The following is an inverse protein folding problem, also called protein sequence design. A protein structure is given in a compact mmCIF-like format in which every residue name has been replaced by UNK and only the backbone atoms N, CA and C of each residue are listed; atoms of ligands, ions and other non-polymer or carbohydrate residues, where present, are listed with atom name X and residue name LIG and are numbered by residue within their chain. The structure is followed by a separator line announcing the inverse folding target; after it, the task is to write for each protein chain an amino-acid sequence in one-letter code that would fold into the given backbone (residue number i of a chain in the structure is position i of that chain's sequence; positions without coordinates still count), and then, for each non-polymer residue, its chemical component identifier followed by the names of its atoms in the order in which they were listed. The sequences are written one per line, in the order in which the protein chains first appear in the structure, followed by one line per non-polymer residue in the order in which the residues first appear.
data_IF_788647137629
#
_entry.id   IF_788647137629
#
_cell.length_a   1.000
_cell.length_b   1.000
_cell.length_c   1.000
_cell.angle_alpha   90.00
_cell.angle_beta   90.00
_cell.angle_gamma   90.00
#
_symmetry.space_group_name_H-M   'P 1'
#
loop_
_entity.id
_entity.type
_entity.pdbx_description
1 polymer ?
#
# COMPACT_ATOMS: atom_id res chain seq x y z
N UNK A 1 -4.38 -48.90 3.14
CA UNK A 1 -4.71 -48.01 3.86
C UNK A 1 -3.71 -46.64 2.67
N UNK A 2 -4.23 -45.96 1.65
CA UNK A 2 -3.95 -45.12 0.49
C UNK A 2 -4.64 -44.52 0.01
N UNK A 3 -5.43 -43.54 0.36
CA UNK A 3 -6.23 -42.33 -0.16
C UNK A 3 -5.08 -41.37 -0.77
N UNK A 4 -5.52 -40.68 -2.46
CA UNK A 4 -4.75 -39.75 -2.63
C UNK A 4 -5.12 -38.58 -2.37
N UNK A 5 -3.99 -37.57 -0.96
CA UNK A 5 -5.07 -36.41 -1.02
C UNK A 5 -5.07 -35.42 -2.03
N UNK A 6 -5.92 -35.46 -2.55
CA UNK A 6 -6.73 -33.95 -3.53
C UNK A 6 -6.47 -32.87 -2.99
N UNK A 7 -6.29 -31.93 -2.89
CA UNK A 7 -6.50 -30.51 -3.08
C UNK A 7 -5.24 -29.15 -3.74
N UNK A 8 -5.87 -29.72 -4.79
CA UNK A 8 -5.25 -28.45 -5.76
C UNK A 8 -6.74 -27.27 -5.08
N UNK A 9 -6.33 -26.43 -4.42
CA UNK A 9 -6.58 -25.52 -4.51
C UNK A 9 -6.62 -24.26 -5.40
N UNK A 10 -7.79 -24.25 -6.17
CA UNK A 10 -7.72 -23.36 -7.54
C UNK A 10 -7.92 -21.58 -6.39
N UNK A 11 -7.22 -20.90 -6.23
CA UNK A 11 -6.82 -19.33 -5.85
C UNK A 11 -8.19 -19.34 -6.42
N UNK A 12 -9.61 -18.58 -5.82
CA UNK A 12 -10.68 -18.32 -6.62
C UNK A 12 -10.25 -16.50 -7.31
N UNK A 13 -10.24 -16.45 -8.41
CA UNK A 13 -9.96 -15.30 -9.58
C UNK A 13 -10.54 -13.81 -9.51
N UNK A 14 -11.15 -13.74 -8.15
CA UNK A 14 -11.57 -12.74 -7.49
C UNK A 14 -10.22 -11.38 -7.07
N UNK A 15 -9.63 -11.06 -7.79
CA UNK A 15 -8.83 -9.79 -6.93
C UNK A 15 -10.04 -8.93 -6.11
N UNK A 16 -9.25 -8.08 -5.63
CA UNK A 16 -9.52 -6.97 -4.89
C UNK A 16 -10.22 -5.87 -5.56
N UNK A 17 -9.84 -5.98 -6.76
CA UNK A 17 -10.52 -5.20 -7.98
C UNK A 17 -12.26 -5.68 -8.92
N UNK A 18 -12.31 -6.76 -8.17
CA UNK A 18 -13.61 -7.33 -9.20
C UNK A 18 -14.77 -6.78 -8.53
N UNK A 19 -15.42 -6.06 -9.54
CA UNK A 19 -16.71 -5.00 -9.62
C UNK A 19 -17.62 -5.55 -8.18
N UNK A 20 -17.43 -4.80 -6.92
CA UNK A 20 -18.43 -4.74 -5.82
C UNK A 20 -19.77 -4.09 -6.49
N UNK A 21 -20.92 -4.92 -6.01
CA UNK A 21 -22.39 -3.77 -6.14
C UNK A 21 -21.92 -2.45 -5.65
N UNK A 22 -22.99 -1.61 -6.18
CA UNK A 22 -22.78 -0.19 -6.36
C UNK A 22 -23.52 0.39 -4.98
N UNK A 23 -22.61 0.28 -3.73
CA UNK A 23 -22.53 0.74 -2.45
C UNK A 23 -22.14 2.23 -2.42
N UNK A 24 -23.03 3.19 -2.05
CA UNK A 24 -22.37 4.72 -2.09
C UNK A 24 -20.99 4.66 -1.84
N UNK A 25 -20.40 5.22 -2.97
CA UNK A 25 -18.81 4.92 -3.15
C UNK A 25 -18.59 6.45 -1.84
N UNK A 26 -17.50 5.39 -1.10
CA UNK A 26 -17.05 6.13 -0.46
C UNK A 26 -15.89 7.09 -1.06
N UNK A 27 -16.22 8.59 0.02
CA UNK A 27 -15.56 9.50 -0.88
C UNK A 27 -13.70 9.47 -0.75
N UNK A 28 -12.85 9.45 -1.40
CA UNK A 28 -11.61 9.38 -1.19
C UNK A 28 -10.80 10.51 -0.01
N UNK A 29 -9.97 9.88 0.57
CA UNK A 29 -9.55 10.44 1.82
C UNK A 29 -8.17 11.36 1.76
N UNK A 30 -8.67 12.76 2.02
CA UNK A 30 -7.74 13.59 1.79
C UNK A 30 -6.87 14.09 3.02
N UNK A 31 -5.99 13.84 2.69
CA UNK A 31 -4.53 14.96 3.13
C UNK A 31 -5.10 16.43 4.42
N UNK A 32 -5.02 16.51 5.31
CA UNK A 32 -5.50 17.22 6.57
C UNK A 32 -4.11 17.83 6.71
N UNK A 33 -3.56 19.50 6.35
CA UNK A 33 -2.37 19.38 6.49
C UNK A 33 -2.69 20.51 8.26
N UNK A 34 -4.18 20.59 8.69
CA UNK A 34 -4.07 21.42 10.59
C UNK A 34 -3.45 20.21 11.59
N UNK A 35 -3.61 19.07 10.63
CA UNK A 35 -3.17 17.99 11.92
C UNK A 35 -1.24 17.69 11.90
N UNK A 36 -1.27 17.40 13.68
CA UNK A 36 -0.14 17.39 13.72
C UNK A 36 1.07 16.17 12.94
N UNK A 37 1.85 16.04 12.29
CA UNK A 37 2.29 15.28 11.02
C UNK A 37 3.08 14.09 11.77
N UNK A 38 3.56 13.09 11.13
CA UNK A 38 3.86 11.48 11.92
C UNK A 38 5.03 11.71 11.62
N UNK A 39 6.21 11.36 12.89
CA UNK A 39 7.75 11.64 12.64
C UNK A 39 7.85 10.09 11.65
N UNK A 40 8.80 10.67 10.24
CA UNK A 40 9.42 9.09 9.97
C UNK A 40 10.98 9.50 9.91
N UNK A 41 11.89 8.07 9.38
CA UNK A 41 13.39 8.63 9.66
C UNK A 41 13.59 9.02 8.56
N UNK A 42 14.30 9.70 8.08
CA UNK A 42 15.47 10.58 6.83
C UNK A 42 15.59 9.36 6.29
N UNK A 43 16.21 8.05 6.29
CA UNK A 43 16.21 7.22 5.91
C UNK A 43 15.51 6.37 4.71
N UNK A 44 14.35 5.72 5.73
CA UNK A 44 12.77 5.71 4.92
C UNK A 44 12.04 6.79 4.12
N UNK A 45 12.01 8.03 4.13
CA UNK A 45 11.87 9.17 3.87
C UNK A 45 12.54 9.16 2.27
N UNK A 46 13.88 8.87 2.48
CA UNK A 46 14.27 9.11 1.14
C UNK A 46 14.49 8.57 0.46
N UNK A 47 14.24 6.72 0.52
CA UNK A 47 14.68 5.61 0.10
C UNK A 47 13.04 5.44 -0.57
N UNK A 48 11.69 5.74 0.29
CA UNK A 48 10.62 5.83 -0.41
C UNK A 48 10.20 6.42 -1.29
N UNK A 49 10.38 8.22 -1.24
CA UNK A 49 11.07 9.04 -2.33
C UNK A 49 11.69 8.59 -3.70
N UNK A 50 12.69 7.78 -3.60
CA UNK A 50 14.03 7.31 -4.55
C UNK A 50 13.20 6.26 -5.50
N UNK A 51 12.45 5.42 -4.59
CA UNK A 51 12.01 4.07 -5.21
C UNK A 51 10.49 4.62 -6.28
N UNK A 52 9.36 5.58 -5.98
CA UNK A 52 8.96 6.55 -6.43
C UNK A 52 9.17 7.03 -7.85
N UNK A 53 10.54 7.85 -7.46
CA UNK A 53 10.99 8.44 -8.98
C UNK A 53 11.69 7.02 -10.01
N UNK A 54 12.37 6.28 -9.10
CA UNK A 54 13.19 5.07 -10.44
C UNK A 54 11.70 4.29 -10.70
N UNK A 55 10.65 4.14 -10.66
CA UNK A 55 10.07 3.63 -11.10
C UNK A 55 8.62 4.52 -12.18
N UNK A 56 8.82 6.06 -12.00
CA UNK A 56 8.09 7.06 -12.26
C UNK A 56 8.29 6.28 -14.27
N UNK A 57 7.19 6.85 -14.95
CA UNK A 57 5.69 7.11 -15.07
C UNK A 57 4.78 5.82 -14.30
N UNK A 58 4.90 5.01 -13.73
CA UNK A 58 4.71 3.84 -13.62
C UNK A 58 4.51 4.00 -11.42
N UNK A 59 3.14 3.79 -11.41
CA UNK A 59 3.31 3.47 -9.74
C UNK A 59 4.28 2.67 -9.19
N UNK A 60 4.96 2.94 -7.60
CA UNK A 60 5.48 2.46 -6.91
C UNK A 60 4.73 2.03 -6.06
N UNK A 61 5.31 0.80 -5.45
CA UNK A 61 4.72 0.06 -4.08
C UNK A 61 5.82 -0.67 -3.31
N UNK A 62 5.31 -0.92 -1.98
CA UNK A 62 6.32 -1.27 -1.00
C UNK A 62 5.73 -1.76 0.25
N UNK A 63 6.92 -1.95 1.13
CA UNK A 63 5.71 -2.37 2.65
C UNK A 63 7.56 -1.38 3.51
N UNK A 64 6.61 -0.52 4.35
CA UNK A 64 7.64 -0.53 5.73
C UNK A 64 7.52 -1.31 6.84
N UNK A 65 8.31 -2.15 7.23
CA UNK A 65 9.05 -3.04 8.23
C UNK A 65 9.18 -1.62 9.80
N UNK A 66 8.64 -2.04 10.84
CA UNK A 66 9.01 -1.26 12.16
C UNK A 66 8.78 -2.64 13.13
N UNK A 67 9.57 -2.18 14.19
CA UNK A 67 9.19 -2.83 15.65
C UNK A 67 8.24 -2.46 16.68
N UNK A 68 8.17 -3.50 17.35
CA UNK A 68 7.19 -2.80 19.30
C UNK A 68 7.90 -1.42 18.85
N UNK A 69 8.93 -0.96 19.51
CA UNK A 69 9.70 0.17 19.68
C UNK A 69 9.53 1.67 19.04
N UNK A 70 9.68 1.14 17.64
CA UNK A 70 9.80 2.06 16.71
C UNK A 70 9.00 1.72 15.17
N UNK A 71 8.00 2.46 14.72
CA UNK A 71 7.18 2.42 13.71
C UNK A 71 8.15 2.48 12.68
N UNK A 72 8.00 1.89 11.27
CA UNK A 72 8.34 2.81 9.88
C UNK A 72 9.84 3.09 10.20
N UNK A 73 10.63 1.60 10.13
CA UNK A 73 12.16 1.89 10.19
C UNK A 73 12.53 1.14 8.85
N UNK A 74 12.46 0.35 8.37
CA UNK A 74 12.84 -0.75 7.12
C UNK A 74 12.05 -0.85 5.38
N UNK A 75 12.32 0.10 5.18
CA UNK A 75 11.45 -0.14 3.92
C UNK A 75 11.74 -1.14 2.74
N UNK A 76 10.74 -1.98 2.27
CA UNK A 76 10.99 -2.82 1.45
C UNK A 76 10.38 -2.30 0.30
N UNK A 77 10.82 -2.79 -1.09
CA UNK A 77 10.80 -2.25 -2.61
C UNK A 77 10.04 -3.27 -2.81
N UNK A 78 8.83 -3.10 -3.56
CA UNK A 78 7.76 -4.59 -4.00
C UNK A 78 7.29 -3.98 -5.17
N UNK A 79 7.40 -4.76 -6.14
CA UNK A 79 7.18 -4.92 -7.63
C UNK A 79 5.80 -4.83 -8.03
N UNK A 80 5.47 -3.72 -8.45
CA UNK A 80 4.22 -3.26 -9.20
C UNK A 80 4.09 -3.86 -10.51
N UNK A 81 2.97 -5.14 -10.01
CA UNK A 81 2.56 -6.17 -11.22
C UNK A 81 1.30 -6.11 -11.81
N UNK A 82 0.90 -4.54 -11.41
CA UNK A 82 -0.47 -4.18 -12.32
C UNK A 82 -0.90 -4.20 -13.86
N UNK A 83 0.56 -3.80 -14.33
CA UNK A 83 0.60 -3.84 -16.05
C UNK A 83 0.32 -5.32 -16.40
N UNK A 84 0.89 -6.13 -15.56
CA UNK A 84 0.95 -7.84 -16.11
C UNK A 84 -0.46 -8.27 -15.88
N UNK A 85 -1.47 -7.73 -15.31
CA UNK A 85 -2.42 -8.21 -13.82
C UNK A 85 -3.72 -7.56 -15.33
N UNK A 86 -3.49 -6.41 -15.80
CA UNK A 86 -4.50 -5.31 -16.85
C UNK A 86 -4.21 -6.71 -18.23
N UNK A 87 -3.15 -6.93 -18.75
CA UNK A 87 -2.89 -7.87 -20.04
C UNK A 87 -3.02 -9.27 -19.83
N UNK A 88 -3.76 -9.59 -18.59
CA UNK A 88 -3.98 -11.02 -18.79
C UNK A 88 -6.05 -11.00 -18.58
N UNK A 89 -6.01 -9.96 -17.48
CA UNK A 89 -7.51 -9.53 -17.45
C UNK A 89 -8.14 -7.86 -16.86
N UNK A 90 -8.12 -7.59 -18.08
CA UNK A 90 -8.20 -6.28 -18.57
C UNK A 90 -10.11 -5.81 -18.23
N UNK A 91 -10.97 -6.72 -17.72
CA UNK A 91 -12.23 -6.40 -16.84
C UNK A 91 -11.90 -6.28 -15.62
N UNK A 92 -11.30 -7.40 -15.13
CA UNK A 92 -11.22 -7.09 -13.54
C UNK A 92 -10.25 -5.91 -12.95
N UNK A 93 -9.04 -6.23 -14.04
CA UNK A 93 -7.73 -4.86 -13.85
C UNK A 93 -8.06 -4.09 -15.13
N UNK A 94 -8.87 -3.15 -14.71
CA UNK A 94 -9.03 -2.33 -15.99
C UNK A 94 -7.70 -1.26 -16.19
N UNK A 95 -7.14 -0.63 -14.99
CA UNK A 95 -6.05 0.03 -14.71
C UNK A 95 -4.31 -0.89 -14.83
N UNK A 96 -3.53 -0.23 -15.82
CA UNK A 96 -2.33 -0.30 -15.19
C UNK A 96 -1.55 0.18 -14.20
N UNK A 97 -0.52 0.19 -14.22
CA UNK A 97 0.66 0.38 -13.41
C UNK A 97 1.02 1.50 -13.25
N UNK A 98 0.42 2.49 -14.62
CA UNK A 98 0.49 4.10 -14.19
C UNK A 98 -0.94 4.91 -13.41
N UNK A 99 -1.64 4.22 -12.86
CA UNK A 99 -3.09 4.30 -12.30
C UNK A 99 -2.94 3.88 -11.07
N UNK A 100 -2.70 2.66 -10.86
CA UNK A 100 -3.13 1.63 -9.94
C UNK A 100 -1.51 0.85 -9.62
N UNK A 101 -1.58 0.19 -8.42
CA UNK A 101 -0.76 -0.71 -8.32
C UNK A 101 -1.09 -2.49 -7.59
N UNK A 102 -0.28 -3.45 -7.77
CA UNK A 102 -0.75 -4.74 -7.59
C UNK A 102 0.24 -5.14 -7.10
N UNK A 103 1.03 -4.89 -5.67
CA UNK A 103 2.37 -5.78 -4.99
C UNK A 103 1.96 -7.61 -5.58
N UNK A 104 3.43 -7.79 -6.03
CA UNK A 104 3.57 -9.16 -6.20
C UNK A 104 3.66 -9.64 -5.06
N UNK A 105 2.98 -10.79 -4.90
CA UNK A 105 2.71 -12.08 -3.89
C UNK A 105 4.44 -12.18 -3.28
N UNK A 106 5.00 -13.07 -3.88
CA UNK A 106 6.43 -13.61 -3.66
C UNK A 106 6.85 -12.65 -3.03
N UNK A 107 7.17 -11.34 -3.64
CA UNK A 107 8.58 -10.59 -2.86
C UNK A 107 7.13 -9.87 -1.17
N UNK A 108 5.88 -9.68 -1.44
CA UNK A 108 5.59 -9.20 -0.20
C UNK A 108 5.62 -10.38 0.94
N UNK A 109 5.33 -11.33 0.48
CA UNK A 109 5.67 -12.96 1.57
C UNK A 109 6.75 -12.59 2.03
N UNK A 110 7.68 -12.86 0.72
CA UNK A 110 9.50 -12.85 1.77
C UNK A 110 9.43 -12.10 2.36
N UNK A 111 9.31 -10.60 2.24
CA UNK A 111 9.28 -9.35 3.13
C UNK A 111 8.70 -9.68 4.39
N UNK A 112 7.55 -10.31 4.71
CA UNK A 112 6.75 -10.80 5.55
C UNK A 112 7.36 -11.62 6.69
N UNK A 113 7.43 -12.48 5.99
CA UNK A 113 8.41 -13.49 6.81
C UNK A 113 9.94 -13.33 6.99
N UNK A 114 10.82 -12.55 6.71
CA UNK A 114 12.07 -11.53 7.18
C UNK A 114 11.68 -10.60 8.37
N UNK A 115 10.67 -10.03 7.78
CA UNK A 115 10.64 -9.03 9.15
C UNK A 115 10.08 -9.95 10.00
N UNK A 116 8.59 -11.29 10.56
CA UNK A 116 8.50 -11.82 11.42
C UNK A 116 9.78 -12.74 12.24
N UNK A 117 10.05 -13.11 11.50
CA UNK A 117 11.55 -13.82 11.47
C UNK A 117 12.38 -13.45 12.76
N UNK A 118 12.36 -11.75 12.42
CA UNK A 118 13.40 -10.96 13.04
C UNK A 118 12.54 -10.14 14.18
N UNK A 119 11.22 -10.87 14.46
CA UNK A 119 10.67 -10.14 15.60
C UNK A 119 9.73 -8.72 15.42
N UNK A 120 9.99 -8.30 13.59
CA UNK A 120 9.31 -7.09 13.26
C UNK A 120 7.98 -7.62 12.56
N UNK A 121 7.53 -5.87 12.24
CA UNK A 121 6.33 -6.60 11.61
C UNK A 121 6.22 -5.84 10.05
N UNK A 122 4.76 -5.56 9.61
CA UNK A 122 4.51 -4.82 8.58
C UNK A 122 3.95 -3.39 8.83
N UNK A 123 4.31 -2.05 9.03
CA UNK A 123 4.14 -1.37 10.08
C UNK A 123 3.03 -0.46 8.77
N UNK A 124 3.55 -0.20 7.75
CA UNK A 124 3.05 0.38 6.93
C UNK A 124 2.84 -0.32 5.29
N UNK A 125 1.53 -0.25 4.46
CA UNK A 125 2.13 0.13 3.04
C UNK A 125 2.27 1.01 2.31
N UNK A 126 3.07 1.42 1.18
CA UNK A 126 3.10 2.48 0.72
C UNK A 126 3.48 2.24 -0.90
N UNK A 127 2.90 3.29 -1.41
CA UNK A 127 2.55 3.65 -2.90
C UNK A 127 2.79 4.88 -3.41
N UNK A 128 3.26 5.18 -4.64
CA UNK A 128 3.42 6.54 -5.33
C UNK A 128 1.91 6.99 -5.85
N UNK A 129 1.49 8.26 -6.15
CA UNK A 129 0.69 8.56 -7.48
C UNK A 129 1.55 9.23 -8.07
N UNK A 130 1.54 8.98 -8.91
CA UNK A 130 2.05 9.62 -10.56
C UNK A 130 1.35 10.98 -10.93
N UNK A 131 1.37 12.21 -11.26
CA UNK A 131 0.90 13.64 -12.10
C UNK A 131 -0.62 13.52 -11.02
N UNK A 132 -0.98 12.85 -9.39
CA UNK A 132 -1.62 13.41 -8.76
C UNK A 132 -1.29 13.73 -7.22
N UNK A 133 -2.22 13.85 -6.48
CA UNK A 133 -2.02 14.41 -4.81
C UNK A 133 -1.97 13.42 -3.96
N UNK A 134 -1.10 13.50 -3.00
CA UNK A 134 -1.11 12.55 -1.70
C UNK A 134 -2.51 12.41 -1.23
N UNK A 135 -3.82 11.49 -1.79
CA UNK A 135 -4.61 10.82 -1.02
C UNK A 135 -5.09 9.52 -1.75
N UNK A 136 -5.74 9.09 -0.04
CA UNK A 136 -6.08 7.90 -0.38
C UNK A 136 -7.32 7.39 -1.23
N UNK A 137 -6.75 6.80 -2.44
CA UNK A 137 -8.24 6.66 -3.57
C UNK A 137 -9.23 5.91 -3.03
N UNK A 138 -10.37 5.91 -3.72
CA UNK A 138 -10.99 5.01 -3.43
C UNK A 138 -10.70 3.26 -3.69
N UNK A 139 -9.61 3.10 -4.74
CA UNK A 139 -9.40 2.05 -5.04
C UNK A 139 -8.42 1.69 -4.20
N UNK A 140 -7.53 2.40 -3.51
CA UNK A 140 -6.64 2.23 -2.13
C UNK A 140 -7.64 1.86 -0.75
N UNK A 141 -8.31 2.38 -0.59
CA UNK A 141 -9.47 1.97 0.45
C UNK A 141 -10.19 0.75 -0.02
N UNK A 142 -10.73 0.61 -1.25
CA UNK A 142 -11.15 -1.01 -1.13
C UNK A 142 -9.79 -2.32 -0.94
N UNK A 143 -8.57 -1.37 -1.63
CA UNK A 143 -7.80 -2.83 -1.43
C UNK A 143 -6.70 -2.81 0.03
N UNK A 144 -6.84 -1.47 0.94
CA UNK A 144 -6.69 -1.69 2.37
C UNK A 144 -7.68 -2.39 2.81
N UNK A 145 -8.71 -1.96 2.69
CA UNK A 145 -9.74 -2.69 3.53
C UNK A 145 -10.43 -3.93 3.03
N UNK A 146 -9.69 -4.65 2.33
CA UNK A 146 -10.07 -6.34 1.88
C UNK A 146 -10.16 -6.72 2.65
N UNK A 147 -11.37 -7.54 3.02
CA UNK A 147 -10.44 -8.75 4.47
C UNK A 147 -9.88 -9.83 4.10
N UNK A 148 -9.14 -9.54 2.71
CA UNK A 148 -8.03 -10.94 2.39
C UNK A 148 -6.57 -9.63 2.29
N UNK A 149 -6.80 -8.48 2.67
CA UNK A 149 -5.40 -7.74 2.61
C UNK A 149 -4.57 -7.99 3.65
N UNK A 150 -3.41 -8.52 3.17
CA UNK A 150 -2.13 -9.35 3.70
C UNK A 150 -1.91 -8.45 5.22
N UNK A 151 -1.79 -7.06 5.23
CA UNK A 151 -1.24 -6.32 6.16
C UNK A 151 -2.95 -5.77 7.41
N UNK A 152 -3.26 -6.20 7.49
CA UNK A 152 -4.09 -5.68 8.63
C UNK A 152 -4.04 -4.74 9.91
N UNK A 153 -4.29 -3.66 9.33
CA UNK A 153 -3.63 -3.15 10.53
C UNK A 153 -2.35 -1.71 10.29
N UNK A 154 -1.99 -2.45 8.65
CA UNK A 154 -0.65 -1.50 8.23
C UNK A 154 -1.22 0.73 7.68
N UNK A 155 -0.35 0.89 8.33
CA UNK A 155 -1.03 2.60 7.83
C UNK A 155 -0.58 2.50 5.45
N UNK A 156 -1.45 3.38 5.52
CA UNK A 156 -0.82 3.99 3.90
C UNK A 156 -0.21 4.95 3.89
N UNK A 157 1.00 4.46 3.19
CA UNK A 157 1.56 5.94 2.73
C UNK A 157 1.77 6.36 1.57
N UNK A 158 1.23 7.54 1.10
CA UNK A 158 0.77 7.70 -0.25
C UNK A 158 2.06 8.77 -1.09
N UNK A 159 2.66 8.54 -1.60
CA UNK A 159 3.80 9.62 -2.14
C UNK A 159 3.57 10.22 -3.91
N UNK A 160 3.12 11.55 -3.59
CA UNK A 160 2.66 12.51 -4.62
C UNK A 160 3.97 12.61 -5.32
N UNK A 161 4.09 12.52 -6.50
CA UNK A 161 5.01 12.79 -7.77
C UNK A 161 4.55 13.65 -9.14
N UNK A 162 4.91 14.58 -9.24
CA UNK A 162 4.71 15.51 -10.12
C UNK A 162 5.81 16.28 -10.40
N UNK A 163 4.80 15.90 -12.24
CA UNK A 163 6.60 16.47 -13.17
C UNK A 163 8.00 16.02 -12.68
N UNK A 164 7.72 14.69 -12.57
CA UNK A 164 9.27 13.75 -12.22
C UNK A 164 9.87 14.17 -11.15
N UNK A 165 9.40 15.03 -9.72
CA UNK A 165 9.68 14.91 -8.43
C UNK A 165 8.63 14.80 -7.73
N UNK A 166 9.08 14.49 -6.47
CA UNK A 166 8.21 14.05 -5.36
C UNK A 166 7.92 15.72 -4.76
N UNK A 167 6.77 15.62 -4.35
CA UNK A 167 5.54 17.31 -4.35
C UNK A 167 5.95 16.57 -3.12
N UNK A 168 4.78 15.91 -2.36
CA UNK A 168 4.48 15.67 -1.18
C UNK A 168 4.40 14.20 -0.79
N UNK A 169 4.34 13.57 0.61
CA UNK A 169 3.95 12.33 0.77
C UNK A 169 3.07 12.38 2.20
N UNK A 170 1.79 11.48 2.39
CA UNK A 170 1.04 11.63 3.27
C UNK A 170 0.81 10.05 3.87
N UNK A 171 0.17 10.17 5.45
CA UNK A 171 -0.12 8.81 5.95
C UNK A 171 -1.27 8.80 6.46
N UNK A 172 -1.69 7.54 5.90
CA UNK A 172 -3.33 7.41 6.75
C UNK A 172 -2.86 5.97 7.64
N UNK A 173 -3.56 6.52 8.41
CA UNK A 173 -3.37 5.53 10.07
C UNK A 173 -5.23 5.00 10.23
N UNK A 174 -5.32 3.95 10.38
CA UNK A 174 -6.54 3.75 10.26
C UNK A 174 -6.73 3.30 11.71
N UNK A 175 -8.73 3.85 11.83
CA UNK A 175 -8.83 4.49 13.49
C UNK A 175 -9.03 2.62 14.23
N UNK A 176 -8.17 2.84 15.11
CA UNK A 176 -7.18 1.77 16.28
C UNK A 176 -9.00 1.11 16.39
N UNK A 177 -10.01 1.51 16.85
CA UNK A 177 -11.21 1.10 17.47
C UNK A 177 -12.06 0.09 16.99
N UNK A 178 -12.57 1.22 15.27
CA UNK A 178 -13.75 0.50 14.70
C UNK A 178 -12.92 -0.44 13.29
N UNK A 179 -11.53 0.06 13.57
CA UNK A 179 -10.49 -0.99 11.77
C UNK A 179 -11.08 -0.70 10.75
N UNK A 180 -11.30 0.63 10.34
CA UNK A 180 -11.43 1.13 9.06
C UNK A 180 -11.13 2.86 9.28
N UNK A 181 -11.09 3.55 7.95
CA UNK A 181 -10.97 4.60 7.31
C UNK A 181 -12.12 5.97 8.23
N UNK A 182 -12.95 5.31 8.65
CA UNK A 182 -14.02 6.75 8.48
C UNK A 182 -13.92 7.62 9.99
N UNK A 183 -13.81 8.81 8.63
CA UNK A 183 -13.23 9.88 9.43
C UNK A 183 -12.23 9.79 9.92
N UNK A 184 -11.20 8.81 9.29
CA UNK A 184 -9.56 9.51 9.06
C UNK A 184 -9.64 10.43 8.23
N UNK A 185 -8.31 11.51 8.63
CA UNK A 185 -7.81 11.99 7.18
C UNK A 185 -6.31 11.90 7.11
N UNK A 186 -5.51 12.17 6.43
CA UNK A 186 -4.13 11.76 5.84
C UNK A 186 -3.41 13.13 6.97
N UNK A 187 -2.07 12.74 7.42
CA UNK A 187 -1.27 13.28 7.81
C UNK A 187 0.11 13.86 7.01
N UNK A 188 0.79 14.65 7.33
CA UNK A 188 1.84 14.81 6.78
C UNK A 188 2.95 14.39 7.04
N UNK A 189 4.11 13.74 6.58
CA UNK A 189 5.34 13.42 7.10
C UNK A 189 6.12 13.84 8.01
N UNK A 190 6.63 13.84 9.05
CA UNK A 190 7.63 14.91 9.89
C UNK A 190 9.13 13.93 9.87
N UNK A 191 9.83 14.54 8.43
CA UNK A 191 11.42 14.06 9.12
C UNK A 191 11.96 14.20 9.83
N UNK A 192 12.68 13.06 10.61
CA UNK A 192 13.15 13.06 11.75
C UNK A 192 14.98 12.06 11.25
N UNK A 193 15.56 12.78 12.03
CA UNK A 193 17.10 11.82 12.01
C UNK A 193 17.19 11.47 12.94
N UNK A 194 17.49 10.02 12.84
CA UNK A 194 17.36 8.88 13.89
C UNK A 194 19.20 8.33 13.86
#
# INVERSE_FOLDING_TARGET
MSGPLGLGSALSAAGPFATGRPGMARARIELNRDLDPVPLPASVMSEICRHALDTAPEECCGLVVGSIRQRFENPCRITNVMTKMHLSDPVSFPRDARQAYYMTEVEYLRAQQEAETSGRFVSAVYHSHVDAGAYLSNEDLAYAEHPLFPFPGAAQIVISVLGGRVKEAAIFEMDAVTRDFRGVNGRLLEVIDT
#
